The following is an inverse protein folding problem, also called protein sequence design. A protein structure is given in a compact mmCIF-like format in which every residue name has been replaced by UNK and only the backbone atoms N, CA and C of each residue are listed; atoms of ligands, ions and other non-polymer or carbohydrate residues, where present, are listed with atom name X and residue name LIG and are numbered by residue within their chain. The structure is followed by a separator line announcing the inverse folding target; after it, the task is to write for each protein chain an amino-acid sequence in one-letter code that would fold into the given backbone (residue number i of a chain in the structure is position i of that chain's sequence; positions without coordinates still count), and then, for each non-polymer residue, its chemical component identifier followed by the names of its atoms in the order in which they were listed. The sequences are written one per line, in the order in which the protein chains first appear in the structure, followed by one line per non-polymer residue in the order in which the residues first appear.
data_IF_082223275274
#
_entry.id   IF_082223275274
#
_cell.length_a   1.000
_cell.length_b   1.000
_cell.length_c   1.000
_cell.angle_alpha   90.00
_cell.angle_beta   90.00
_cell.angle_gamma   90.00
#
_symmetry.space_group_name_H-M   'P 1'
#
loop_
_entity.id
_entity.type
_entity.pdbx_description
1 polymer ?
#
# COMPACT_ATOMS: atom_id res chain seq x y z
N UNK A 1 -24.28 5.86 17.30
CA UNK A 1 -24.16 4.41 16.55
C UNK A 1 -22.95 4.67 15.01
N UNK A 2 -21.80 5.20 15.44
CA UNK A 2 -20.94 4.62 13.77
C UNK A 2 -21.13 3.91 13.06
N UNK A 3 -21.98 3.48 12.09
CA UNK A 3 -21.85 2.27 11.18
C UNK A 3 -20.51 2.49 10.62
N UNK A 4 -19.87 0.94 11.12
CA UNK A 4 -19.00 0.64 10.33
C UNK A 4 -19.02 0.52 8.74
N UNK A 5 -18.05 0.81 8.12
CA UNK A 5 -18.07 1.00 6.24
C UNK A 5 -17.08 -0.26 6.39
N UNK A 6 -17.50 -1.54 5.58
CA UNK A 6 -15.71 -2.33 5.43
C UNK A 6 -15.78 -2.36 3.64
N UNK A 7 -14.30 -2.21 3.43
CA UNK A 7 -14.22 -2.59 2.07
C UNK A 7 -13.09 -3.28 1.70
N UNK A 8 -13.26 -4.62 1.10
CA UNK A 8 -12.59 -5.36 0.37
C UNK A 8 -12.07 -5.12 -1.32
N UNK A 9 -11.03 -4.96 -1.55
CA UNK A 9 -10.25 -5.13 -3.05
C UNK A 9 -9.44 -6.33 -2.98
N UNK A 10 -9.96 -6.57 -3.97
CA UNK A 10 -8.94 -8.26 -4.42
C UNK A 10 -8.23 -8.08 -5.39
N UNK A 11 -6.43 -8.73 -6.08
CA UNK A 11 -6.32 -8.56 -7.03
C UNK A 11 -5.00 -9.48 -7.50
N UNK A 12 -4.90 -9.78 -8.42
CA UNK A 12 -3.92 -10.69 -9.22
C UNK A 12 -2.80 -10.08 -9.40
N UNK A 13 -1.55 -10.66 -9.44
CA UNK A 13 -0.66 -9.90 -9.56
C UNK A 13 -0.23 -10.90 -10.58
N UNK A 14 0.53 -10.37 -11.89
CA UNK A 14 0.82 -10.67 -13.00
C UNK A 14 2.24 -9.96 -13.20
N UNK A 15 3.00 -11.48 -14.28
CA UNK A 15 4.08 -10.91 -14.73
C UNK A 15 4.41 -11.68 -15.78
N UNK A 16 5.14 -10.96 -16.85
CA UNK A 16 5.58 -11.68 -18.10
C UNK A 16 4.26 -12.91 -18.49
N UNK A 17 3.22 -11.99 -18.42
CA UNK A 17 1.49 -12.35 -18.66
C UNK A 17 1.24 -14.21 -17.97
N UNK A 18 2.03 -14.40 -17.02
CA UNK A 18 1.42 -15.24 -15.87
C UNK A 18 0.94 -14.54 -14.76
N UNK A 19 -0.52 -15.52 -13.88
CA UNK A 19 -0.34 -15.13 -13.19
C UNK A 19 0.56 -16.00 -11.86
N UNK A 20 1.34 -15.06 -10.96
CA UNK A 20 2.19 -15.65 -10.25
C UNK A 20 1.56 -14.89 -8.57
N UNK A 21 0.48 -14.81 -8.20
CA UNK A 21 -0.11 -14.52 -7.17
C UNK A 21 -0.90 -13.53 -6.85
N UNK A 22 -1.27 -12.92 -5.55
CA UNK A 22 -2.45 -12.39 -5.51
C UNK A 22 -1.89 -11.29 -4.49
N UNK A 23 -2.78 -10.52 -4.34
CA UNK A 23 -2.81 -9.27 -3.17
C UNK A 23 -4.33 -9.09 -3.09
N UNK A 24 -4.63 -9.02 -1.36
CA UNK A 24 -5.88 -8.71 -0.53
C UNK A 24 -5.36 -7.03 -0.29
N UNK A 25 -7.01 -6.06 -0.21
CA UNK A 25 -6.67 -4.61 1.00
C UNK A 25 -7.98 -5.37 1.35
N UNK A 26 -8.16 -4.23 2.72
CA UNK A 26 -9.02 -4.01 3.29
C UNK A 26 -9.04 -2.48 3.95
N UNK A 27 -9.94 -1.81 3.50
CA UNK A 27 -10.32 -0.91 4.77
C UNK A 27 -11.73 -1.13 5.34
N UNK A 28 -11.63 -0.40 6.83
CA UNK A 28 -12.77 -0.33 7.32
C UNK A 28 -12.96 1.14 8.10
N UNK A 29 -13.95 1.63 7.65
CA UNK A 29 -13.81 3.57 8.42
C UNK A 29 -15.09 2.64 9.64
N UNK A 30 -14.95 3.28 10.93
CA UNK A 30 -15.81 3.43 12.04
C UNK A 30 -15.47 5.08 12.37
N UNK A 31 -16.56 5.55 12.31
CA UNK A 31 -16.67 7.08 12.82
C UNK A 31 -15.31 7.88 11.87
N UNK A 32 -14.45 8.51 12.92
CA UNK A 32 -13.51 9.42 11.89
C UNK A 32 -12.22 8.25 11.57
N UNK A 33 -12.27 7.23 12.03
CA UNK A 33 -11.09 6.20 12.11
C UNK A 33 -11.36 5.66 11.18
N UNK A 34 -9.76 4.89 9.89
CA UNK A 34 -9.85 4.84 9.17
C UNK A 34 -9.04 3.43 9.38
N UNK A 35 -9.09 2.20 9.00
CA UNK A 35 -7.72 1.41 9.21
C UNK A 35 -7.76 0.76 7.70
N UNK A 36 -6.45 0.06 7.60
CA UNK A 36 -6.23 -0.38 6.50
C UNK A 36 -5.31 -1.33 6.48
N UNK A 37 -5.72 -2.68 5.93
CA UNK A 37 -4.57 -3.81 5.58
C UNK A 37 -4.65 -4.22 4.22
N UNK A 38 -3.06 -4.35 4.30
CA UNK A 38 -2.71 -5.46 2.87
C UNK A 38 -2.33 -6.62 3.57
N UNK A 39 -2.76 -7.47 2.62
CA UNK A 39 -1.92 -8.88 2.51
C UNK A 39 -1.66 -9.17 1.23
N UNK A 40 -0.56 -10.28 0.82
CA UNK A 40 -0.02 -10.69 -0.52
C UNK A 40 0.50 -11.77 -0.25
N UNK A 41 0.72 -12.31 -1.35
CA UNK A 41 1.63 -13.77 -1.39
C UNK A 41 1.70 -13.72 -3.41
N UNK A 42 2.96 -13.62 -3.44
CA UNK A 42 3.91 -13.64 -4.61
C UNK A 42 4.71 -15.40 -4.81
N UNK A 43 4.37 -15.89 -5.62
CA UNK A 43 5.12 -17.39 -5.67
C UNK A 43 5.66 -17.04 -7.37
N UNK A 44 7.11 -17.16 -7.67
CA UNK A 44 7.79 -17.30 -8.66
C UNK A 44 8.80 -17.34 -8.80
N UNK A 45 9.65 -17.77 -10.03
CA UNK A 45 10.73 -18.78 -10.53
C UNK A 45 11.52 -17.86 -11.17
N UNK A 46 13.13 -17.09 -10.45
CA UNK A 46 13.82 -16.42 -11.83
C UNK A 46 15.32 -17.32 -11.33
N UNK A 47 15.81 -17.87 -10.71
CA UNK A 47 16.51 -18.97 -10.66
C UNK A 47 16.10 -20.33 -9.52
N UNK A 48 15.58 -19.88 -8.68
CA UNK A 48 14.72 -20.75 -7.76
C UNK A 48 13.60 -19.76 -7.33
N UNK A 49 12.95 -21.11 -6.82
CA UNK A 49 11.27 -20.90 -6.32
C UNK A 49 11.66 -19.98 -5.41
N UNK A 50 10.78 -18.98 -5.38
CA UNK A 50 10.64 -17.57 -4.50
C UNK A 50 9.15 -17.61 -4.12
N UNK A 51 8.91 -17.11 -2.49
CA UNK A 51 7.42 -16.84 -1.90
C UNK A 51 7.69 -15.64 -1.51
N UNK A 52 7.56 -14.55 -2.23
CA UNK A 52 7.22 -13.26 -0.89
C UNK A 52 6.42 -12.99 -0.42
N UNK A 53 5.98 -12.67 0.17
CA UNK A 53 4.83 -12.39 1.57
C UNK A 53 5.16 -10.93 2.19
N UNK A 54 3.56 -10.29 1.98
CA UNK A 54 3.99 -8.72 2.11
C UNK A 54 2.55 -8.52 3.08
N UNK A 55 2.61 -7.88 4.03
CA UNK A 55 1.64 -7.41 5.06
C UNK A 55 2.33 -5.97 5.36
N UNK A 56 1.04 -5.32 5.22
CA UNK A 56 1.14 -3.69 5.73
C UNK A 56 -0.25 -3.54 6.33
N UNK A 57 -0.28 -2.38 7.59
CA UNK A 57 -1.61 -1.88 7.87
C UNK A 57 -1.06 -0.59 8.24
N UNK A 58 -1.78 0.35 8.25
CA UNK A 58 -2.27 1.75 8.57
C UNK A 58 -3.16 2.30 9.27
N UNK A 59 -3.56 3.13 10.51
CA UNK A 59 -4.51 2.88 11.24
C UNK A 59 -4.39 4.80 11.03
N UNK A 60 -5.53 5.37 10.89
CA UNK A 60 -5.82 6.59 10.91
C UNK A 60 -7.09 7.29 11.61
N UNK A 61 -6.46 8.24 12.44
CA UNK A 61 -7.71 9.30 13.56
C UNK A 61 -7.55 10.40 13.52
N UNK A 62 -9.50 10.64 12.50
CA UNK A 62 -9.03 11.97 12.16
C UNK A 62 -8.55 12.51 11.22
N UNK A 63 -8.06 11.35 10.10
CA UNK A 63 -7.48 11.74 8.86
C UNK A 63 -5.64 12.02 8.96
N UNK A 64 -5.26 11.80 10.47
CA UNK A 64 -3.81 11.46 10.46
C UNK A 64 -3.47 10.10 10.79
N UNK A 65 -2.05 9.70 10.39
CA UNK A 65 -1.72 8.03 10.37
C UNK A 65 -1.53 8.48 11.82
N UNK A 66 -1.77 7.62 12.54
CA UNK A 66 -1.54 7.19 14.16
C UNK A 66 -0.29 5.85 14.11
N UNK A 67 -0.44 4.95 13.60
CA UNK A 67 0.01 4.00 13.45
C UNK A 67 0.55 3.28 12.10
N UNK A 68 1.41 2.66 11.61
CA UNK A 68 1.43 2.08 10.50
C UNK A 68 2.58 0.91 10.68
N UNK A 69 2.43 -0.44 10.32
CA UNK A 69 3.67 -1.26 9.56
C UNK A 69 4.11 -1.88 8.50
N UNK A 70 4.89 -2.26 7.82
CA UNK A 70 5.33 -2.61 6.49
C UNK A 70 6.28 -4.27 7.53
N UNK A 71 5.74 -5.20 6.74
CA UNK A 71 6.59 -6.91 6.92
C UNK A 71 6.64 -7.23 5.60
N UNK A 72 7.44 -7.65 5.31
CA UNK A 72 8.15 -8.75 3.94
C UNK A 72 9.16 -10.11 4.63
N UNK A 73 8.63 -10.90 3.67
CA UNK A 73 9.15 -11.91 4.27
C UNK A 73 9.80 -12.51 2.67
N UNK A 74 10.60 -13.67 2.43
CA UNK A 74 11.19 -14.10 1.81
C UNK A 74 11.47 -15.52 2.13
N UNK A 75 10.37 -16.63 1.15
CA UNK A 75 10.68 -18.21 1.56
C UNK A 75 10.75 -17.81 3.43
N UNK A 76 9.72 -17.10 3.86
CA UNK A 76 9.68 -17.31 5.74
C UNK A 76 10.46 -16.62 6.15
N UNK A 77 11.79 -16.19 5.64
CA UNK A 77 12.46 -15.43 6.32
C UNK A 77 12.13 -13.88 6.28
N UNK A 78 11.78 -12.88 7.40
CA UNK A 78 11.55 -11.45 7.73
C UNK A 78 12.66 -11.00 6.96
N UNK A 79 12.48 -9.80 5.71
CA UNK A 79 13.38 -9.27 5.30
C UNK A 79 13.58 -7.36 5.28
N UNK A 80 12.42 -7.14 5.76
CA UNK A 80 11.57 -6.03 6.06
C UNK A 80 10.68 -6.07 7.63
N UNK A 81 10.92 -5.10 8.40
CA UNK A 81 10.05 -5.11 9.29
C UNK A 81 9.87 -3.92 9.94
N UNK A 82 8.96 -2.54 9.45
CA UNK A 82 9.15 -1.61 9.98
C UNK A 82 7.47 -1.06 10.18
N UNK A 83 8.25 -0.05 11.31
CA UNK A 83 6.53 0.17 11.87
C UNK A 83 6.91 2.00 12.17
N UNK A 84 5.87 2.93 11.51
CA UNK A 84 5.40 4.37 11.89
C UNK A 84 4.59 4.46 12.86
N UNK A 85 5.07 5.44 14.38
CA UNK A 85 4.00 5.52 15.11
C UNK A 85 3.91 6.88 15.82
N UNK A 86 2.69 7.54 15.07
CA UNK A 86 2.29 9.16 16.26
C UNK A 86 2.62 9.17 17.47
N UNK A 87 3.57 9.27 18.74
CA UNK A 87 3.11 9.23 20.28
C UNK A 87 3.87 10.86 20.21
N UNK A 88 3.45 11.28 21.38
CA UNK A 88 4.28 12.23 22.39
C UNK A 88 4.04 13.39 21.36
N UNK A 89 3.24 13.81 20.66
CA UNK A 89 3.13 14.84 19.07
C UNK A 89 4.20 14.74 18.41
N UNK A 90 5.11 13.75 17.95
CA UNK A 90 5.80 13.23 17.04
C UNK A 90 5.58 12.39 16.37
N UNK A 91 6.58 11.82 15.36
CA UNK A 91 6.38 10.66 14.47
C UNK A 91 7.71 9.99 14.67
N UNK A 92 7.48 9.07 15.18
CA UNK A 92 8.94 7.81 15.32
C UNK A 92 8.60 6.49 14.28
N UNK A 93 10.00 6.24 13.83
CA UNK A 93 10.26 4.73 12.99
C UNK A 93 10.65 4.30 14.23
N UNK A 94 10.08 2.54 13.87
CA UNK A 94 10.72 1.65 14.42
C UNK A 94 11.26 0.91 13.41
N UNK A 95 12.65 0.45 13.24
CA UNK A 95 13.04 -0.67 12.31
C UNK A 95 14.50 -1.28 13.04
N UNK A 96 14.34 -2.69 12.96
CA UNK A 96 15.35 -3.57 13.43
C UNK A 96 16.17 -2.71 14.71
N UNK A 97 14.47 -2.45 15.85
CA UNK A 97 15.22 -1.97 16.91
C UNK A 97 15.69 -0.95 17.51
N UNK A 98 16.09 -0.14 16.23
CA UNK A 98 16.64 1.85 15.91
C UNK A 98 15.33 2.35 16.36
N UNK A 99 15.21 3.43 16.97
CA UNK A 99 14.37 4.61 16.57
C UNK A 99 14.80 5.70 16.28
N UNK A 100 14.04 5.78 14.96
CA UNK A 100 14.47 7.44 14.31
C UNK A 100 13.23 8.48 14.34
N UNK A 101 13.15 9.64 14.63
CA UNK A 101 12.12 10.50 14.46
C UNK A 101 11.74 11.43 13.24
N UNK A 102 10.68 11.25 12.78
CA UNK A 102 10.38 11.97 11.53
C UNK A 102 9.94 13.46 11.44
N UNK A 103 11.08 14.10 10.58
CA UNK A 103 10.55 15.55 11.04
C UNK A 103 8.98 16.17 10.14
N UNK A 104 8.03 15.18 10.07
CA UNK A 104 7.05 15.67 9.84
C UNK A 104 6.01 15.75 10.96
N UNK A 105 4.83 16.99 10.66
CA UNK A 105 3.83 17.52 11.59
C UNK A 105 2.51 16.87 11.64
N UNK A 106 2.21 16.19 10.26
CA UNK A 106 1.12 15.44 10.19
C UNK A 106 1.86 14.50 8.93
N UNK A 107 0.84 13.28 8.72
CA UNK A 107 0.94 12.40 7.72
C UNK A 107 -0.31 11.88 7.56
N UNK A 108 -1.49 12.51 6.22
CA UNK A 108 -2.48 12.55 6.17
C UNK A 108 -2.95 11.50 5.25
N UNK A 109 -2.38 10.88 4.11
CA UNK A 109 -2.18 9.50 3.65
C UNK A 109 -0.83 8.53 3.20
N UNK A 110 -0.77 7.79 2.84
CA UNK A 110 0.07 7.32 2.57
C UNK A 110 0.08 6.02 1.49
N UNK A 111 0.61 5.49 0.81
CA UNK A 111 0.90 4.91 -0.27
C UNK A 111 -0.49 3.35 0.03
N UNK A 112 -0.95 3.09 0.99
CA UNK A 112 -2.19 2.06 0.97
C UNK A 112 -3.59 2.82 0.64
N UNK A 113 -3.98 4.07 0.85
CA UNK A 113 -4.61 5.14 0.40
C UNK A 113 -5.27 5.06 -1.09
N UNK A 114 -3.96 4.91 -1.84
CA UNK A 114 -3.94 5.05 -3.38
C UNK A 114 -4.95 3.72 -4.17
N UNK A 115 -4.95 2.69 -3.12
CA UNK A 115 -5.94 1.78 -3.89
C UNK A 115 -7.57 2.30 -3.55
N UNK A 116 -7.79 2.93 -2.87
CA UNK A 116 -9.79 3.17 -2.45
C UNK A 116 -9.59 4.59 -2.79
N UNK A 117 -8.45 5.61 -3.08
CA UNK A 117 -8.91 6.91 -3.63
C UNK A 117 -7.87 7.54 -4.54
N UNK A 118 -8.65 8.14 -5.52
CA UNK A 118 -8.06 8.52 -6.51
C UNK A 118 -6.84 9.55 -6.69
N UNK A 119 -5.53 10.45 -6.59
CA UNK A 119 -5.26 11.13 -6.29
C UNK A 119 -5.48 12.20 -7.41
N UNK A 120 -6.81 12.71 -7.24
CA UNK A 120 -6.68 14.09 -8.48
C UNK A 120 -6.10 14.99 -8.16
N UNK A 121 -6.00 15.48 -6.84
CA UNK A 121 -5.00 17.09 -6.46
C UNK A 121 -3.71 16.59 -6.13
N UNK A 122 -3.31 15.65 -6.73
CA UNK A 122 -1.59 15.12 -6.73
C UNK A 122 -1.35 15.68 -5.59
N UNK A 123 -1.58 15.45 -4.43
CA UNK A 123 -0.75 15.59 -3.25
C UNK A 123 0.06 14.44 -2.95
N UNK A 124 1.41 15.05 -2.69
CA UNK A 124 2.39 14.10 -2.07
C UNK A 124 2.08 13.30 -1.34
N UNK A 125 2.38 11.74 -1.13
CA UNK A 125 1.63 10.73 -0.46
C UNK A 125 2.85 10.00 0.44
N UNK A 126 2.76 9.67 1.92
CA UNK A 126 3.75 9.20 2.54
C UNK A 126 4.28 7.93 2.34
N UNK A 127 5.35 7.48 1.73
CA UNK A 127 6.15 6.09 1.56
C UNK A 127 6.63 5.61 2.67
N UNK A 128 5.80 4.67 3.83
CA UNK A 128 6.76 4.09 4.84
C UNK A 128 7.86 3.62 4.57
N UNK A 129 8.37 3.05 3.91
CA UNK A 129 9.43 1.80 3.76
C UNK A 129 10.81 3.16 3.54
N UNK A 130 10.30 4.24 2.79
CA UNK A 130 11.63 4.88 2.79
C UNK A 130 11.71 6.49 3.13
N UNK A 131 10.40 6.45 4.50
CA UNK A 131 10.56 7.32 5.31
C UNK A 131 10.23 9.02 5.10
N UNK A 132 9.72 9.24 3.62
CA UNK A 132 9.59 10.19 2.63
C UNK A 132 8.30 10.87 2.26
N UNK A 133 7.39 11.70 1.83
CA UNK A 133 6.48 11.87 0.67
C UNK A 133 7.13 12.06 -0.33
N UNK A 134 6.44 11.19 -0.87
CA UNK A 134 7.06 10.74 -2.75
C UNK A 134 5.97 11.70 -3.56
N UNK A 135 6.17 12.25 -4.36
CA UNK A 135 5.35 12.65 -5.47
C UNK A 135 4.37 12.35 -6.67
N UNK A 136 3.09 12.27 -7.09
CA UNK A 136 2.46 11.72 -7.63
C UNK A 136 2.77 12.77 -8.80
N UNK A 137 2.53 12.65 -10.49
CA UNK A 137 2.50 12.77 -11.58
C UNK A 137 1.46 12.25 -12.76
N UNK A 138 0.62 12.72 -13.42
CA UNK A 138 -0.25 12.28 -14.02
C UNK A 138 1.08 11.70 -15.56
N UNK A 139 0.48 10.87 -15.77
CA UNK A 139 0.78 10.00 -17.50
C UNK A 139 0.03 10.60 -18.38
N UNK A 140 0.72 10.51 -19.71
CA UNK A 140 0.01 10.62 -20.76
C UNK A 140 -1.07 9.66 -21.38
N UNK A 141 -1.36 8.30 -20.76
CA UNK A 141 -2.07 7.31 -20.98
C UNK A 141 -2.90 7.12 -19.57
N UNK A 142 -3.18 8.13 -18.82
CA UNK A 142 -4.04 8.45 -17.86
C UNK A 142 -3.83 7.91 -16.29
N UNK A 143 -2.38 7.39 -16.13
CA UNK A 143 -2.13 6.98 -14.90
C UNK A 143 -1.57 7.92 -13.58
N UNK A 144 -1.49 7.31 -12.63
CA UNK A 144 -0.87 8.42 -11.79
C UNK A 144 0.52 7.53 -11.59
N UNK A 145 1.39 8.26 -11.51
CA UNK A 145 2.66 8.31 -11.33
C UNK A 145 3.37 8.50 -10.71
N UNK A 146 3.91 7.63 -9.40
CA UNK A 146 4.79 7.47 -8.21
C UNK A 146 6.21 7.56 -8.39
N UNK A 147 7.26 7.96 -8.46
CA UNK A 147 8.64 7.75 -8.39
C UNK A 147 9.28 7.62 -7.21
N UNK A 148 9.58 6.62 -6.73
CA UNK A 148 10.52 6.44 -5.18
C UNK A 148 11.83 7.01 -5.92
N UNK A 149 12.43 6.98 -3.95
CA UNK A 149 13.69 7.50 -3.93
C UNK A 149 15.27 6.67 -4.46
N UNK A 150 14.45 5.35 -4.77
CA UNK A 150 15.47 4.26 -5.29
C UNK A 150 15.67 3.89 -6.53
N UNK A 151 14.96 5.16 -7.55
CA UNK A 151 14.46 4.60 -8.79
C UNK A 151 13.27 4.26 -8.96
N UNK A 152 13.37 3.14 -8.09
CA UNK A 152 11.53 2.64 -8.85
C UNK A 152 10.57 3.59 -9.45
N UNK A 153 9.56 2.87 -10.10
CA UNK A 153 8.25 3.75 -9.93
C UNK A 153 7.28 2.78 -10.17
N UNK A 154 5.88 3.36 -9.41
CA UNK A 154 4.70 2.10 -9.80
C UNK A 154 3.83 3.23 -10.68
N UNK A 155 2.87 3.00 -11.26
CA UNK A 155 1.62 4.15 -12.17
C UNK A 155 0.67 3.03 -11.56
N UNK A 156 -0.29 3.90 -11.03
CA UNK A 156 -1.85 3.19 -11.01
C UNK A 156 -2.81 4.23 -11.72
N UNK A 157 -3.93 3.39 -12.02
CA UNK A 157 -5.12 3.66 -13.37
C UNK A 157 -5.79 3.40 -12.69
N UNK A 158 -7.30 4.03 -12.46
CA UNK A 158 -8.53 4.27 -12.12
C UNK A 158 -9.52 4.01 -12.50
N UNK A 159 -10.96 3.39 -12.15
CA UNK A 159 -12.22 3.83 -12.84
C UNK A 159 -12.95 4.01 -11.67
N UNK A 160 -13.93 5.23 -11.59
CA UNK A 160 -14.22 5.59 -10.83
C UNK A 160 -14.03 5.59 -9.29
N UNK A 161 -12.98 6.20 -9.98
CA UNK A 161 -12.14 6.58 -7.86
C UNK A 161 -11.35 5.40 -7.47
N UNK A 162 -11.43 4.09 -8.08
CA UNK A 162 -11.02 2.94 -7.19
C UNK A 162 -9.80 2.10 -8.30
N UNK A 163 -8.56 2.06 -7.81
CA UNK A 163 -7.27 1.45 -8.77
C UNK A 163 -7.51 0.22 -8.99
N UNK A 164 -7.88 0.23 -10.32
CA UNK A 164 -8.31 -0.81 -11.10
C UNK A 164 -6.65 -1.58 -11.34
N UNK A 165 -5.38 -1.17 -11.81
CA UNK A 165 -4.39 -1.43 -12.37
C UNK A 165 -3.35 -0.16 -11.68
N UNK A 166 -1.90 -1.47 -10.96
CA UNK A 166 -0.81 -0.89 -11.10
C UNK A 166 0.19 -1.58 -12.32
N UNK A 167 1.43 -0.50 -12.34
CA UNK A 167 2.33 -1.53 -13.44
C UNK A 167 3.55 -1.10 -12.23
N UNK A 168 4.16 -2.25 -12.10
CA UNK A 168 5.17 -1.72 -11.41
C UNK A 168 6.62 -1.98 -12.15
N UNK A 169 6.89 -0.70 -12.22
CA UNK A 169 8.58 -0.41 -12.66
C UNK A 169 9.67 -0.56 -11.67
N UNK A 170 9.92 -1.88 -11.57
CA UNK A 170 11.54 -1.94 -10.78
C UNK A 170 12.65 -2.35 -11.52
N UNK A 171 13.72 -1.98 -10.93
CA UNK A 171 14.82 -1.60 -11.51
C UNK A 171 15.21 -3.65 -12.33
N UNK A 172 14.80 -4.39 -11.72
CA UNK A 172 14.88 -5.94 -11.89
C UNK A 172 13.69 -6.40 -12.29
N UNK A 173 12.99 -6.06 -12.36
CA UNK A 173 11.48 -6.41 -12.70
C UNK A 173 10.42 -5.57 -13.09
N UNK A 174 9.48 -6.04 -14.00
CA UNK A 174 7.90 -5.55 -13.98
C UNK A 174 7.19 -6.24 -13.69
N UNK A 175 5.95 -5.89 -12.94
CA UNK A 175 4.84 -6.37 -12.55
C UNK A 175 3.65 -5.93 -12.77
N UNK A 176 2.61 -6.38 -13.28
CA UNK A 176 1.31 -5.94 -13.32
C UNK A 176 -0.09 -6.01 -12.08
N UNK A 177 -0.11 -5.26 -11.29
CA UNK A 177 -1.42 -6.00 -10.16
C UNK A 177 -2.73 -5.38 -10.64
N UNK A 178 -3.53 -6.76 -10.99
CA UNK A 178 -4.90 -5.85 -11.85
C UNK A 178 -6.07 -6.69 -10.72
N UNK A 179 -7.20 -5.43 -10.50
CA UNK A 179 -7.95 -6.05 -9.67
C UNK A 179 -9.15 -6.95 -10.57
N UNK A 180 -9.03 -7.79 -9.18
CA UNK A 180 -10.08 -8.77 -9.78
C UNK A 180 -11.62 -8.64 -8.94
N UNK A 181 -12.40 -8.39 -10.00
CA UNK A 181 -13.70 -7.94 -9.60
C UNK A 181 -14.63 -9.05 -9.10
N UNK A 182 -14.16 -10.51 -9.58
CA UNK A 182 -15.03 -11.65 -9.13
C UNK A 182 -15.09 -11.60 -7.83
N UNK A 183 -14.08 -11.40 -6.50
CA UNK A 183 -13.98 -11.87 -5.44
C UNK A 183 -14.26 -10.29 -4.38
N UNK A 184 -15.56 -9.41 -4.92
CA UNK A 184 -15.13 -8.35 -4.08
C UNK A 184 -16.57 -8.16 -3.08
N UNK A 185 -16.89 -8.74 -2.37
CA UNK A 185 -17.87 -8.27 -1.54
C UNK A 185 -17.86 -7.37 -0.78
N UNK A 186 -18.72 -6.35 -0.41
CA UNK A 186 -19.37 -6.13 1.08
C UNK A 186 -19.25 -7.36 2.20
N UNK A 187 -18.51 -6.67 2.97
CA UNK A 187 -18.81 -7.53 4.23
C UNK A 187 -20.01 -7.12 5.05
N UNK A 188 -21.14 -7.26 4.57
CA UNK A 188 -22.22 -6.85 5.32
C UNK A 188 -22.32 -7.67 7.05
N UNK A 189 -22.09 -7.33 7.93
CA UNK A 189 -21.90 -7.28 9.49
C UNK A 189 -23.07 -8.04 9.56
N UNK A 190 -23.22 -9.53 9.87
CA UNK A 190 -24.50 -9.74 10.73
C UNK A 190 -24.29 -9.36 12.00
#
# INVERSE_FOLDING_TARGET
MSNAQNLQLNYKIIRNGNDIGWMRLEKNNVGNNSDFLLDSEIKTKIIFPITVFAKETSTFENGKLVYSSQIRKTNGSIKLEKQTRFMANEYEVLENGEKEKLPFSAINTNLLCLYFQEPIDLKPVYCDIQQCFVKISKTTDGGYKVKFPNGNANCYYYKEGVCTKIKIMHTFYSAEIILNPQTNGYANNK
#
